data_IF_169652052682
#
_entry.id   IF_169652052682
#
_cell.length_a   1.000
_cell.length_b   1.000
_cell.length_c   1.000
_cell.angle_alpha   90.00
_cell.angle_beta   90.00
_cell.angle_gamma   90.00
#
_symmetry.space_group_name_H-M   'P 1'
#
loop_
_entity.id
_entity.type
_entity.pdbx_description
1 polymer ?
#
# COMPACT_ATOMS: atom_id res chain seq x y z
N UNK A 1 25.86 18.22 -15.68
CA UNK A 1 25.03 18.78 -16.27
C UNK A 1 24.54 18.11 -17.33
N UNK A 2 24.62 17.73 -18.36
CA UNK A 2 23.75 16.99 -19.56
C UNK A 2 23.17 15.70 -18.86
N UNK A 3 23.23 15.32 -17.98
CA UNK A 3 21.97 13.96 -17.67
C UNK A 3 20.79 15.18 -17.11
N UNK A 4 20.66 16.11 -16.56
CA UNK A 4 19.29 17.21 -16.30
C UNK A 4 18.14 17.12 -17.70
N UNK A 5 18.89 17.47 -18.56
CA UNK A 5 18.39 18.11 -19.54
C UNK A 5 17.58 16.94 -20.49
N UNK A 6 18.08 15.35 -20.77
CA UNK A 6 17.49 14.28 -20.79
C UNK A 6 16.33 14.14 -20.22
N UNK A 7 16.00 13.86 -19.12
CA UNK A 7 14.98 14.00 -18.36
C UNK A 7 13.71 14.65 -18.35
N UNK A 8 13.88 16.09 -18.75
CA UNK A 8 13.34 17.05 -19.13
C UNK A 8 12.44 16.94 -20.24
N UNK A 9 13.53 16.43 -21.40
CA UNK A 9 12.43 16.32 -22.43
C UNK A 9 11.40 15.31 -22.76
N UNK A 10 11.62 14.22 -21.99
CA UNK A 10 10.97 12.92 -21.23
C UNK A 10 9.66 13.38 -21.20
N UNK A 11 9.24 14.20 -20.51
CA UNK A 11 8.46 14.35 -19.69
C UNK A 11 7.13 15.47 -20.65
N UNK A 12 8.22 16.45 -21.88
CA UNK A 12 7.56 17.17 -22.50
C UNK A 12 6.39 16.72 -23.39
N UNK A 13 6.58 15.12 -23.73
CA UNK A 13 6.29 14.46 -24.69
C UNK A 13 4.49 14.11 -24.29
N UNK A 14 4.47 14.11 -22.78
CA UNK A 14 3.40 13.91 -22.38
C UNK A 14 2.43 14.65 -22.07
N UNK A 15 2.70 16.44 -22.50
CA UNK A 15 1.87 17.59 -22.33
C UNK A 15 1.09 17.91 -23.85
N UNK A 16 0.88 16.98 -24.89
CA UNK A 16 0.34 17.12 -25.72
C UNK A 16 -1.61 17.15 -25.19
N UNK A 17 -1.80 18.59 -25.25
CA UNK A 17 -2.86 18.95 -24.59
C UNK A 17 -3.74 18.20 -25.44
N UNK A 18 -4.85 16.99 -24.71
CA UNK A 18 -5.53 16.19 -24.99
C UNK A 18 -7.22 17.03 -24.06
N UNK A 19 -8.21 17.38 -24.59
CA UNK A 19 -9.25 17.82 -23.91
C UNK A 19 -9.82 17.46 -22.80
N UNK A 20 -9.93 18.47 -21.90
CA UNK A 20 -9.90 17.93 -20.49
C UNK A 20 -10.94 16.52 -20.44
N UNK A 21 -10.12 15.49 -19.99
CA UNK A 21 -11.23 14.24 -19.47
C UNK A 21 -12.11 14.38 -18.83
N UNK A 22 -13.29 14.59 -19.53
CA UNK A 22 -14.40 14.02 -17.57
C UNK A 22 -14.19 12.76 -17.37
N UNK A 23 -13.86 12.71 -16.53
CA UNK A 23 -14.06 11.41 -15.57
C UNK A 23 -15.49 10.90 -15.86
N UNK A 24 -15.41 9.48 -16.01
CA UNK A 24 -16.84 8.87 -16.05
C UNK A 24 -17.75 9.33 -14.43
N UNK A 25 -18.94 9.73 -14.73
CA UNK A 25 -19.55 10.04 -13.31
C UNK A 25 -19.47 8.26 -12.53
N UNK A 26 -19.04 8.88 -11.14
CA UNK A 26 -19.48 7.98 -10.33
C UNK A 26 -20.62 6.90 -10.54
N UNK A 27 -19.96 5.45 -10.45
CA UNK A 27 -21.15 4.80 -11.19
C UNK A 27 -22.27 4.82 -9.71
N UNK A 28 -23.19 4.35 -9.63
CA UNK A 28 -24.59 4.21 -8.36
C UNK A 28 -23.79 3.50 -7.09
N UNK A 29 -23.83 3.93 -6.48
CA UNK A 29 -23.06 3.48 -4.92
C UNK A 29 -23.55 1.93 -4.81
N UNK A 30 -23.02 0.88 -5.72
CA UNK A 30 -23.79 -0.43 -5.52
C UNK A 30 -22.30 -0.80 -4.24
N UNK A 31 -22.97 -1.43 -3.40
CA UNK A 31 -22.25 -2.10 -2.55
C UNK A 31 -20.95 -2.96 -2.82
N UNK A 32 -19.76 -2.88 -2.34
CA UNK A 32 -18.89 -4.21 -2.93
C UNK A 32 -19.07 -5.42 -2.72
N UNK A 33 -20.11 -5.89 -1.56
CA UNK A 33 -20.32 -6.85 -1.50
C UNK A 33 -19.47 -8.15 -1.12
N UNK A 34 -19.80 -9.06 -1.06
CA UNK A 34 -19.30 -10.36 -0.28
C UNK A 34 -18.01 -10.90 -1.03
N UNK A 35 -17.48 -10.18 -1.94
CA UNK A 35 -16.59 -11.19 -2.95
C UNK A 35 -15.54 -11.82 -2.33
N UNK A 36 -15.47 -12.46 -1.51
CA UNK A 36 -14.27 -12.42 -0.55
C UNK A 36 -14.20 -14.22 -0.71
N UNK A 37 -12.54 -14.61 -0.89
CA UNK A 37 -11.59 -15.63 -0.89
C UNK A 37 -11.27 -15.81 0.41
N UNK A 38 -11.07 -16.88 0.80
CA UNK A 38 -10.25 -17.26 1.93
C UNK A 38 -9.03 -18.50 1.90
N UNK A 39 -8.09 -18.00 2.24
CA UNK A 39 -6.85 -18.97 1.92
C UNK A 39 -5.99 -18.90 3.72
N UNK A 40 -5.73 -20.51 3.99
CA UNK A 40 -5.56 -20.64 4.90
C UNK A 40 -4.01 -21.38 5.24
N UNK A 41 -3.05 -20.84 6.24
CA UNK A 41 -1.73 -21.57 6.04
C UNK A 41 -1.99 -22.93 6.68
N UNK A 42 -1.31 -24.10 6.61
CA UNK A 42 -1.09 -25.27 7.09
C UNK A 42 -1.28 -25.42 8.54
N UNK A 43 -0.45 -24.20 9.27
CA UNK A 43 -0.69 -23.84 10.57
C UNK A 43 -1.94 -23.71 11.61
N UNK A 44 -2.95 -23.23 10.50
CA UNK A 44 -4.30 -22.32 10.76
C UNK A 44 -4.58 -21.18 10.65
N UNK A 45 -3.71 -20.26 10.27
CA UNK A 45 -3.79 -18.85 10.36
C UNK A 45 -4.72 -18.64 9.23
N UNK A 46 -5.84 -17.57 9.26
CA UNK A 46 -6.35 -17.37 8.08
C UNK A 46 -6.47 -16.21 7.55
N UNK A 47 -6.41 -15.75 6.23
CA UNK A 47 -6.68 -14.60 5.47
C UNK A 47 -8.02 -14.43 4.51
N UNK A 48 -8.45 -13.55 4.46
CA UNK A 48 -9.44 -13.13 3.54
C UNK A 48 -9.57 -12.13 2.57
N UNK A 49 -9.28 -11.98 1.68
CA UNK A 49 -9.14 -11.25 0.42
C UNK A 49 -10.11 -11.28 -0.49
N UNK A 50 -11.02 -9.85 -0.43
CA UNK A 50 -11.68 -9.02 -1.10
C UNK A 50 -11.46 -8.90 -2.73
N UNK A 51 -12.35 -9.40 -3.83
CA UNK A 51 -11.41 -9.19 -5.31
C UNK A 51 -12.08 -8.03 -5.35
N UNK A 52 -12.53 -7.34 -5.11
CA UNK A 52 -12.77 -6.02 -5.38
C UNK A 52 -11.72 -5.22 -5.01
N UNK A 53 -10.54 -4.44 -5.34
CA UNK A 53 -9.56 -3.91 -5.22
C UNK A 53 -8.44 -4.32 -4.79
N UNK A 54 -8.56 -5.75 -5.32
CA UNK A 54 -7.48 -6.79 -4.53
C UNK A 54 -6.84 -6.96 -3.52
N UNK A 55 -7.45 -6.45 -2.45
CA UNK A 55 -6.92 -6.36 -0.78
C UNK A 55 -7.62 -7.51 0.37
N UNK A 56 -6.43 -7.77 1.06
CA UNK A 56 -6.28 -8.56 2.10
C UNK A 56 -7.23 -7.35 3.05
N UNK A 57 -8.54 -7.87 3.57
CA UNK A 57 -9.57 -7.41 4.49
C UNK A 57 -9.47 -7.90 5.63
N UNK A 58 -8.55 -9.29 5.85
CA UNK A 58 -8.43 -9.42 7.19
C UNK A 58 -7.42 -10.75 7.66
N UNK A 59 -6.41 -10.55 8.22
CA UNK A 59 -5.77 -11.74 8.55
C UNK A 59 -5.48 -11.88 9.99
N UNK A 60 -6.05 -13.35 10.42
CA UNK A 60 -5.87 -14.07 11.92
C UNK A 60 -4.37 -14.65 11.82
N UNK A 61 -3.48 -14.51 12.24
CA UNK A 61 -2.47 -15.52 12.56
C UNK A 61 -3.02 -17.11 14.02
N UNK A 62 -2.36 -18.10 13.35
CA UNK A 62 -2.67 -19.15 14.37
C UNK A 62 -2.20 -18.72 15.84
N UNK A 63 -3.44 -18.29 17.25
CA UNK A 63 -2.94 -18.57 18.04
C UNK A 63 -2.79 -16.77 18.68
N UNK A 64 -3.57 -16.46 17.35
CA UNK A 64 -2.89 -14.76 17.81
C UNK A 64 -4.41 -13.86 16.82
N UNK A 65 -4.34 -12.65 17.09
CA UNK A 65 -5.38 -11.83 16.82
C UNK A 65 -5.52 -11.08 15.35
N UNK A 66 -6.80 -10.52 15.25
CA UNK A 66 -6.72 -9.47 13.95
C UNK A 66 -5.50 -8.78 13.37
N UNK A 67 -4.80 -8.56 12.29
CA UNK A 67 -3.23 -8.24 11.67
C UNK A 67 -4.00 -6.81 11.25
N UNK A 68 -4.86 -6.41 10.37
CA UNK A 68 -5.50 -5.63 9.98
C UNK A 68 -6.63 -4.60 10.44
N UNK A 69 -6.15 -3.51 10.64
CA UNK A 69 -7.62 -2.15 10.86
C UNK A 69 -8.47 -2.07 9.61
N UNK A 70 -9.43 -1.85 9.75
CA UNK A 70 -10.57 -1.69 8.62
C UNK A 70 -11.64 -0.83 9.42
N UNK A 71 -11.24 0.31 8.39
CA UNK A 71 -12.19 1.64 8.97
C UNK A 71 -13.81 1.36 9.08
N UNK A 72 -14.15 0.67 7.96
CA UNK A 72 -15.62 -0.11 8.26
C UNK A 72 -15.73 -1.48 7.60
N UNK A 73 -16.52 -2.55 7.82
CA UNK A 73 -16.89 -3.76 7.22
C UNK A 73 -16.55 -3.27 5.82
N UNK A 74 -15.62 -3.90 5.20
CA UNK A 74 -15.22 -3.83 3.43
C UNK A 74 -16.82 -4.22 2.26
N UNK A 75 -17.86 -5.23 3.13
CA UNK A 75 -18.71 -5.31 2.48
C UNK A 75 -19.52 -4.50 2.12
N UNK A 76 -19.95 -3.53 3.44
CA UNK A 76 -20.56 -2.19 3.36
C UNK A 76 -20.03 -0.68 2.23
N UNK A 77 -18.77 -0.92 2.12
CA UNK A 77 -18.14 0.39 1.20
C UNK A 77 -18.81 0.09 -0.10
N UNK A 78 -18.83 1.50 -0.58
CA UNK A 78 -19.85 1.51 -2.20
C UNK A 78 -18.69 1.27 -3.10
N UNK A 79 -18.70 0.63 -4.17
CA UNK A 79 -18.12 0.87 -5.35
C UNK A 79 -17.42 2.40 -5.90
N UNK A 80 -16.40 2.16 -6.28
CA UNK A 80 -15.40 4.10 -6.19
C UNK A 80 -15.28 4.75 -5.09
N UNK A 81 -15.59 4.10 -3.92
CA UNK A 81 -15.06 4.83 -2.53
C UNK A 81 -13.75 4.55 -2.31
N UNK A 82 -13.03 5.27 -1.97
CA UNK A 82 -11.16 5.05 -1.27
C UNK A 82 -11.69 4.32 0.41
N UNK A 83 -11.08 2.54 0.22
CA UNK A 83 -11.88 1.88 1.26
C UNK A 83 -10.60 2.21 2.04
N UNK A 84 -10.00 2.61 3.03
CA UNK A 84 -9.53 2.40 4.02
C UNK A 84 -9.16 1.27 4.81
N UNK A 85 -8.15 0.61 5.17
CA UNK A 85 -7.83 -0.80 6.07
C UNK A 85 -7.15 -1.91 5.09
N UNK A 86 -6.82 -2.80 5.94
CA UNK A 86 -6.58 -4.17 5.30
C UNK A 86 -4.93 -3.72 4.83
N UNK A 87 -4.62 -4.85 3.24
CA UNK A 87 -3.28 -4.28 2.73
C UNK A 87 -3.74 -4.32 1.22
N UNK A 88 -3.82 -2.88 0.81
CA UNK A 88 -4.17 -2.65 -0.51
C UNK A 88 -3.08 -2.43 -0.95
N UNK A 89 -3.38 -2.67 -2.49
CA UNK A 89 -1.69 -2.40 -3.31
C UNK A 89 -2.09 -0.91 -3.83
N UNK A 90 -1.28 -0.32 -4.07
CA UNK A 90 -1.23 1.44 -4.65
C UNK A 90 -0.49 1.25 -6.11
N UNK A 91 -1.16 1.52 -7.24
CA UNK A 91 -0.14 1.36 -8.44
C UNK A 91 -1.18 2.47 -9.60
N UNK A 92 -1.04 3.20 -10.47
CA UNK A 92 0.23 3.54 -10.97
C UNK A 92 0.95 4.23 -10.06
N UNK A 93 0.65 5.27 -9.57
CA UNK A 93 1.38 6.34 -8.57
C UNK A 93 0.88 6.13 -7.30
N UNK A 94 1.74 6.62 -6.27
CA UNK A 94 1.57 6.47 -5.13
C UNK A 94 1.77 7.70 -4.09
N UNK A 95 0.63 7.76 -2.74
CA UNK A 95 0.66 8.65 -1.80
C UNK A 95 0.18 9.97 -2.59
N UNK A 96 0.84 10.79 -3.67
CA UNK A 96 0.12 11.63 -4.75
C UNK A 96 -0.95 11.47 -5.76
N UNK A 97 -1.60 12.53 -5.51
CA UNK A 97 -2.46 12.59 -6.95
C UNK A 97 -2.34 12.17 -8.36
N UNK A 98 -2.65 11.47 -8.91
CA UNK A 98 -2.29 11.22 -10.27
C UNK A 98 -2.54 12.72 -10.89
N UNK A 99 -1.91 12.02 -12.48
CA UNK A 99 -2.01 13.17 -13.49
C UNK A 99 -3.84 13.40 -13.07
N UNK A 100 -3.67 14.86 -13.78
CA UNK A 100 -5.21 15.43 -13.57
C UNK A 100 -6.08 15.31 -12.23
N UNK A 101 -5.38 15.60 -11.42
CA UNK A 101 -5.61 15.14 -10.26
C UNK A 101 -6.97 14.16 -9.67
N UNK A 102 -6.41 12.72 -10.82
CA UNK A 102 -6.73 11.62 -10.12
C UNK A 102 -6.55 11.32 -8.97
N UNK A 103 -7.29 10.67 -8.29
CA UNK A 103 -7.46 9.67 -7.06
C UNK A 103 -6.03 9.28 -6.34
N UNK A 104 -5.40 9.76 -4.82
CA UNK A 104 -4.40 9.61 -4.39
C UNK A 104 -4.55 8.32 -4.05
N UNK A 105 -3.28 6.84 -4.66
CA UNK A 105 -2.97 5.59 -4.12
C UNK A 105 -3.49 5.15 -5.66
N UNK A 106 -3.21 5.64 -6.56
CA UNK A 106 -3.43 4.79 -7.80
C UNK A 106 -5.11 3.81 -8.00
N UNK A 107 -4.96 3.30 -9.28
CA UNK A 107 -6.51 3.30 -9.24
C UNK A 107 -6.87 1.45 -9.21
N UNK A 108 -5.97 0.42 -8.84
CA UNK A 108 -6.00 -0.65 -8.47
C UNK A 108 -7.08 -0.85 -7.43
N UNK A 109 -7.47 -0.37 -6.47
CA UNK A 109 -8.23 -0.39 -5.44
C UNK A 109 -9.33 0.09 -5.83
N UNK A 110 -10.13 0.49 -7.14
CA UNK A 110 -11.10 0.47 -7.59
C UNK A 110 -11.78 0.09 -8.60
N UNK A 111 -11.07 -1.42 -8.73
CA UNK A 111 -11.96 -2.67 -9.87
C UNK A 111 -11.17 -3.58 -9.38
N UNK A 112 -12.48 -4.69 -9.97
CA UNK A 112 -12.40 -5.97 -9.98
C UNK A 112 -11.49 -6.96 -10.73
N UNK A 113 -10.69 -7.52 -9.22
CA UNK A 113 -9.52 -9.05 -9.84
C UNK A 113 -9.90 -9.80 -10.18
N UNK A 114 -9.58 -10.19 -10.75
CA UNK A 114 -9.91 -11.79 -11.39
C UNK A 114 -8.75 -13.16 -10.95
N UNK A 115 -9.55 -13.97 -10.56
CA UNK A 115 -8.95 -15.28 -10.16
C UNK A 115 -7.61 -16.11 -11.31
N UNK A 116 -6.69 -16.10 -11.13
CA UNK A 116 -5.64 -16.64 -11.88
C UNK A 116 -5.59 -18.53 -11.51
N UNK A 117 -5.61 -18.07 -10.23
CA UNK A 117 -4.94 -19.51 -9.25
C UNK A 117 -5.07 -19.28 -8.07
N UNK A 118 -5.96 -20.09 -7.59
CA UNK A 118 -5.92 -20.69 -6.22
C UNK A 118 -5.49 -22.51 -5.88
N UNK A 119 -4.95 -22.12 -4.17
CA UNK A 119 -4.81 -23.07 -3.73
C UNK A 119 -5.38 -22.60 -2.18
N UNK A 120 -5.02 -24.08 -1.27
CA UNK A 120 -5.74 -23.68 0.17
C UNK A 120 -4.90 -22.23 0.77
N UNK A 121 -3.63 -22.38 0.67
CA UNK A 121 -2.73 -21.35 1.16
C UNK A 121 -2.27 -20.24 0.20
N UNK A 122 -2.95 -20.02 -0.71
CA UNK A 122 -2.29 -18.96 -2.02
C UNK A 122 -3.75 -18.51 -2.83
N UNK A 123 -3.55 -17.70 -3.14
CA UNK A 123 -4.39 -17.05 -4.21
C UNK A 123 -3.46 -16.21 -5.10
N UNK A 124 -3.61 -16.97 -6.17
CA UNK A 124 -3.02 -14.72 -7.27
C UNK A 124 -3.91 -14.61 -8.07
N UNK A 125 -4.29 -13.17 -8.17
CA UNK A 125 -5.27 -12.81 -8.93
C UNK A 125 -4.67 -11.65 -9.99
N UNK A 126 -5.45 -11.34 -11.03
CA UNK A 126 -4.81 -10.64 -12.05
C UNK A 126 -6.10 -9.54 -12.22
N UNK A 127 -5.26 -8.14 -12.93
CA UNK A 127 -6.33 -6.76 -13.48
C UNK A 127 -5.36 -6.61 -14.29
N UNK A 128 -6.11 -6.43 -15.95
CA UNK A 128 -5.58 -6.21 -17.06
C UNK A 128 -6.53 -4.19 -17.47
N UNK A 129 -5.51 -4.27 -18.16
CA UNK A 129 -5.97 -2.89 -18.80
C UNK A 129 -7.54 -2.92 -19.87
N UNK A 130 -8.25 -2.22 -19.53
CA UNK A 130 -9.67 -2.08 -20.25
C UNK A 130 -10.09 -0.39 -20.50
N UNK A 131 -10.81 -0.33 -21.54
CA UNK A 131 -11.80 0.97 -21.67
C UNK A 131 -11.89 1.61 -20.31
N UNK A 132 -12.04 0.98 -18.91
CA UNK A 132 -12.42 1.57 -17.56
C UNK A 132 -11.10 2.23 -17.05
N UNK A 133 -10.21 1.38 -16.82
CA UNK A 133 -8.73 1.93 -16.48
C UNK A 133 -7.65 2.62 -17.35
N UNK A 134 -7.96 2.50 -18.57
CA UNK A 134 -7.36 3.31 -19.57
C UNK A 134 -7.92 4.80 -19.64
N UNK A 135 -9.07 4.77 -18.84
CA UNK A 135 -9.63 6.38 -18.63
C UNK A 135 -8.99 7.31 -17.34
N UNK A 136 -7.78 6.18 -16.64
CA UNK A 136 -7.54 6.68 -15.40
C UNK A 136 -6.00 6.54 -16.01
N UNK A 137 -5.47 5.66 -16.40
CA UNK A 137 -4.21 5.16 -16.69
C UNK A 137 -3.90 4.79 -18.54
N UNK A 138 -3.46 5.75 -19.31
CA UNK A 138 -3.75 5.55 -20.77
C UNK A 138 -2.81 4.53 -21.46
N UNK A 139 -2.32 3.21 -20.55
CA UNK A 139 -1.52 2.70 -20.88
C UNK A 139 -1.82 1.09 -20.88
N UNK A 140 -1.46 0.04 -21.67
CA UNK A 140 -1.40 -1.15 -21.55
C UNK A 140 -0.72 -2.30 -20.82
N UNK A 141 -0.86 -2.61 -19.27
CA UNK A 141 -0.41 -3.47 -18.40
C UNK A 141 -1.13 -4.59 -18.24
N UNK A 142 -0.35 -5.68 -17.68
CA UNK A 142 -0.69 -6.73 -16.83
C UNK A 142 -0.25 -6.67 -15.74
N UNK A 143 -1.47 -7.12 -14.39
CA UNK A 143 -1.20 -6.91 -13.44
C UNK A 143 -1.47 -8.03 -12.43
N UNK A 144 -0.50 -8.84 -11.46
CA UNK A 144 -0.41 -9.77 -10.83
C UNK A 144 -0.40 -9.59 -9.62
N UNK A 145 -1.20 -9.97 -8.15
CA UNK A 145 -1.49 -9.77 -7.21
C UNK A 145 -1.16 -11.25 -6.92
N UNK A 146 -0.42 -11.64 -5.79
CA UNK A 146 -0.38 -13.48 -5.39
C UNK A 146 -0.26 -12.87 -3.38
N UNK A 147 -0.86 -13.70 -2.96
CA UNK A 147 -1.19 -13.44 -1.54
C UNK A 147 -0.74 -15.26 -1.07
N UNK A 148 0.25 -15.11 -0.15
CA UNK A 148 0.38 -16.82 0.05
C UNK A 148 1.05 -16.77 1.71
N UNK A 149 0.76 -18.01 2.66
CA UNK A 149 1.43 -18.11 3.72
C UNK A 149 2.84 -18.97 3.61
N UNK A 150 4.08 -18.37 4.12
CA UNK A 150 4.76 -19.22 4.04
C UNK A 150 5.04 -19.17 5.65
N UNK A 151 5.04 -20.44 6.17
CA UNK A 151 5.22 -21.29 7.14
C UNK A 151 3.88 -20.26 8.10
N UNK A 152 4.13 -19.62 9.05
CA UNK A 152 2.85 -18.48 9.63
C UNK A 152 3.05 -17.50 9.39
N UNK A 153 3.80 -17.03 8.24
CA UNK A 153 3.97 -15.09 8.11
C UNK A 153 2.48 -15.01 6.49
N UNK A 154 1.82 -13.96 6.35
CA UNK A 154 1.40 -13.86 5.22
C UNK A 154 2.51 -13.02 4.47
N UNK A 155 2.49 -13.22 3.03
CA UNK A 155 3.55 -12.41 1.88
C UNK A 155 2.10 -11.88 1.14
N UNK A 156 2.30 -11.02 0.63
CA UNK A 156 1.91 -10.33 -0.65
C UNK A 156 3.12 -10.23 -1.58
N UNK A 157 3.03 -10.69 -3.31
CA UNK A 157 3.79 -9.99 -3.82
C UNK A 157 2.84 -9.26 -5.19
N UNK A 158 3.16 -8.11 -5.70
CA UNK A 158 2.85 -7.47 -6.90
C UNK A 158 3.78 -7.31 -8.10
N UNK A 159 3.27 -7.38 -9.28
CA UNK A 159 3.84 -7.51 -10.39
C UNK A 159 3.18 -6.81 -11.61
N UNK A 160 3.74 -6.06 -12.18
CA UNK A 160 3.28 -4.72 -13.28
C UNK A 160 4.52 -5.16 -14.14
N UNK A 161 3.43 -5.91 -14.81
CA UNK A 161 4.05 -5.78 -16.53
C UNK A 161 3.10 -4.99 -17.62
N UNK A 162 4.66 -4.14 -18.21
CA UNK A 162 3.87 -3.47 -19.26
C UNK A 162 4.03 -4.10 -20.40
N UNK A 163 2.34 -4.38 -20.98
CA UNK A 163 2.11 -5.04 -22.45
C UNK A 163 1.83 -4.24 -23.48
N UNK A 164 2.37 -2.67 -23.10
CA UNK A 164 1.69 -2.21 -24.36
C UNK A 164 3.41 -1.44 -25.38
N UNK A 165 3.39 -0.74 -26.13
CA UNK A 165 4.62 -0.49 -26.97
C UNK A 165 5.55 0.60 -26.55
N UNK A 166 4.87 1.76 -25.88
CA UNK A 166 5.43 2.38 -25.23
C UNK A 166 5.80 2.51 -23.80
N UNK A 167 6.85 2.92 -23.32
CA UNK A 167 7.50 3.37 -21.81
C UNK A 167 6.15 3.66 -21.27
N UNK A 168 6.02 3.91 -19.98
CA UNK A 168 6.05 4.58 -18.77
C UNK A 168 6.65 4.76 -17.60
N UNK A 169 6.20 5.48 -16.83
CA UNK A 169 6.97 5.72 -15.62
C UNK A 169 5.56 5.25 -14.57
N UNK A 170 5.83 5.10 -14.05
CA UNK A 170 4.91 4.92 -12.47
C UNK A 170 5.96 4.88 -11.05
N UNK A 171 4.90 4.98 -9.98
CA UNK A 171 4.96 4.63 -8.54
C UNK A 171 4.40 3.26 -7.87
N UNK A 172 4.93 2.96 -6.74
CA UNK A 172 3.55 1.80 -6.14
C UNK A 172 4.69 2.09 -4.46
N UNK A 173 3.22 1.07 -3.78
CA UNK A 173 3.74 0.91 -2.54
C UNK A 173 2.11 -0.01 -2.15
N UNK A 174 2.94 -1.13 -0.91
CA UNK A 174 1.95 -1.46 -0.31
C UNK A 174 1.90 -0.99 0.86
N UNK A 175 0.20 -0.44 1.59
CA UNK A 175 -0.02 0.31 2.40
C UNK A 175 -0.78 -0.49 3.26
N UNK A 176 0.11 -0.89 4.27
CA UNK A 176 -0.82 -1.81 5.14
C UNK A 176 -1.51 -0.86 6.34
N UNK A 177 -2.97 -1.51 6.76
CA UNK A 177 -2.93 -0.82 8.05
C UNK A 177 -3.07 -1.64 9.20
N UNK A 178 -1.85 -1.50 10.24
CA UNK A 178 -1.89 -2.77 10.91
C UNK A 178 -2.73 -2.13 12.27
N UNK A 179 -3.77 -2.94 12.50
CA UNK A 179 -4.22 -3.14 13.86
C UNK A 179 -3.49 -2.93 15.13
N UNK A 180 -3.80 -2.22 16.07
CA UNK A 180 -2.70 -1.97 17.32
C UNK A 180 -3.28 -1.53 18.53
N UNK A 181 -3.01 -2.08 19.56
CA UNK A 181 -4.06 -1.91 20.84
C UNK A 181 -4.11 -0.36 21.21
N UNK A 182 -3.29 0.22 21.06
CA UNK A 182 -2.68 1.57 21.99
C UNK A 182 -1.62 2.46 20.85
N UNK A 183 -2.05 3.23 19.94
CA UNK A 183 -0.91 4.00 19.22
C UNK A 183 0.23 4.67 19.85
N UNK A 184 -0.01 4.86 20.83
CA UNK A 184 0.76 6.03 21.38
C UNK A 184 1.67 4.85 22.46
N UNK A 185 1.65 3.47 22.80
CA UNK A 185 2.30 2.93 23.01
C UNK A 185 3.51 1.66 22.44
N UNK A 186 3.22 1.69 21.05
CA UNK A 186 3.89 1.47 19.95
C UNK A 186 5.20 1.89 19.93
N UNK A 187 5.71 0.84 19.19
CA UNK A 187 6.94 1.38 18.45
C UNK A 187 7.87 0.75 17.17
N UNK A 188 8.09 1.28 16.68
CA UNK A 188 8.53 0.52 15.39
C UNK A 188 10.24 0.63 15.42
N UNK A 189 10.84 -0.61 14.77
CA UNK A 189 12.31 -0.94 14.97
C UNK A 189 12.74 -0.88 13.90
N UNK A 190 14.21 -0.72 13.05
CA UNK A 190 14.55 -0.55 12.02
C UNK A 190 15.01 0.39 11.00
N UNK A 191 14.85 1.50 11.79
CA UNK A 191 15.06 3.11 10.96
C UNK A 191 16.00 3.69 11.75
N UNK A 192 17.20 3.05 12.82
CA UNK A 192 18.11 3.60 13.48
C UNK A 192 19.28 3.68 12.25
N UNK A 193 19.16 5.06 12.22
CA UNK A 193 20.60 5.88 11.93
C UNK A 193 20.10 5.96 9.79
N UNK A 194 18.76 5.74 9.89
CA UNK A 194 18.47 6.02 8.36
C UNK A 194 18.21 7.27 8.04
N UNK A 195 18.43 7.62 6.90
CA UNK A 195 17.84 9.32 6.42
C UNK A 195 16.51 9.45 6.76
N UNK A 196 15.96 10.51 6.83
CA UNK A 196 14.12 10.75 7.04
C UNK A 196 13.91 12.27 6.94
N UNK A 197 12.71 12.18 6.66
CA UNK A 197 12.01 13.50 5.76
C UNK A 197 10.52 13.27 6.21
N UNK A 198 9.77 14.41 6.88
CA UNK A 198 8.20 14.16 7.11
C UNK A 198 7.59 14.48 5.61
N UNK A 199 6.36 13.94 5.63
CA UNK A 199 5.56 13.67 4.45
C UNK A 199 5.42 14.82 3.72
N UNK A 200 5.79 16.11 3.62
CA UNK A 200 5.42 17.31 2.77
C UNK A 200 6.71 18.28 3.28
N UNK A 201 8.05 17.50 2.85
CA UNK A 201 9.30 18.21 3.49
C UNK A 201 10.60 18.06 2.51
N UNK A 202 9.96 16.94 1.44
CA UNK A 202 10.72 16.19 0.39
C UNK A 202 12.17 17.00 -0.35
N UNK A 203 11.24 18.33 -0.80
CA UNK A 203 12.16 19.22 -1.52
C UNK A 203 13.40 19.89 -1.04
N UNK A 204 13.30 19.81 0.91
CA UNK A 204 14.74 20.43 1.40
C UNK A 204 16.03 19.98 1.43
N UNK A 205 15.66 18.57 0.04
CA UNK A 205 17.37 17.87 0.81
C UNK A 205 17.88 17.70 2.24
N UNK A 206 16.64 16.93 3.01
CA UNK A 206 17.41 17.45 4.55
C UNK A 206 18.13 15.90 4.77
N UNK A 207 18.96 16.07 5.10
CA UNK A 207 20.21 14.91 5.71
C UNK A 207 20.20 14.38 7.36
N UNK A 208 18.81 14.58 7.68
CA UNK A 208 18.62 14.27 9.35
C UNK A 208 18.70 12.60 9.05
N UNK A 209 19.36 11.99 10.10
CA UNK A 209 19.03 10.67 10.63
C UNK A 209 18.09 10.19 11.49
N UNK A 210 17.32 9.48 11.64
CA UNK A 210 16.91 8.35 13.07
C UNK A 210 17.32 8.09 13.80
N UNK A 211 17.48 8.44 15.35
CA UNK A 211 18.09 7.47 15.74
C UNK A 211 17.76 6.41 17.20
N UNK A 212 17.99 5.49 16.98
CA UNK A 212 17.07 4.43 17.64
C UNK A 212 15.58 4.04 17.37
N UNK A 213 14.60 3.70 18.25
CA UNK A 213 13.34 2.87 18.02
C UNK A 213 12.37 4.08 17.47
N UNK A 214 11.86 4.27 16.70
CA UNK A 214 10.83 5.21 16.45
C UNK A 214 9.38 4.71 16.97
N UNK A 215 8.90 6.00 18.11
CA UNK A 215 7.70 5.97 18.73
C UNK A 215 6.65 6.25 17.89
N UNK A 216 5.58 5.60 17.89
CA UNK A 216 4.19 5.65 17.43
C UNK A 216 3.60 6.94 17.62
N UNK A 217 3.81 7.55 18.80
CA UNK A 217 2.94 8.69 19.40
C UNK A 217 3.66 10.16 18.61
N UNK A 218 4.52 10.13 18.14
CA UNK A 218 4.91 11.60 17.36
C UNK A 218 4.19 11.65 15.76
N UNK A 219 3.62 10.46 15.43
CA UNK A 219 2.31 10.58 14.22
C UNK A 219 1.46 11.30 14.45
N UNK A 220 1.02 11.09 15.85
CA UNK A 220 -0.15 12.14 16.63
C UNK A 220 -0.36 13.42 16.81
N UNK A 221 1.45 13.77 16.82
CA UNK A 221 1.97 15.05 16.79
C UNK A 221 1.63 16.35 15.15
N UNK A 222 0.75 16.33 14.95
CA UNK A 222 0.16 17.30 14.14
C UNK A 222 1.39 17.06 12.56
N UNK A 223 1.91 15.46 12.46
CA UNK A 223 2.72 15.50 11.50
C UNK A 223 2.52 14.16 10.83
N UNK A 224 1.40 13.82 9.62
CA UNK A 224 0.61 12.68 9.22
C UNK A 224 1.86 11.26 9.06
N UNK A 225 3.01 11.72 8.64
CA UNK A 225 4.36 10.39 8.03
C UNK A 225 5.18 11.05 8.43
N UNK A 226 6.09 9.92 8.72
CA UNK A 226 7.76 10.09 8.46
C UNK A 226 8.11 9.04 7.70
N UNK A 227 9.13 9.64 6.38
CA UNK A 227 9.63 8.54 5.52
C UNK A 227 10.89 8.60 5.52
N UNK A 228 11.46 7.04 5.70
CA UNK A 228 12.70 7.17 5.77
C UNK A 228 12.98 6.27 3.93
N UNK A 229 14.04 6.64 3.99
CA UNK A 229 14.77 6.19 2.61
C UNK A 229 16.39 5.59 2.86
N UNK A 230 16.68 4.76 1.91
CA UNK A 230 17.72 3.92 2.04
C UNK A 230 17.86 3.08 3.01
N UNK A 231 16.98 2.90 3.61
CA UNK A 231 17.46 2.42 4.84
C UNK A 231 17.00 0.42 4.88
N UNK A 232 17.06 -0.20 6.07
CA UNK A 232 16.59 -1.78 6.39
C UNK A 232 15.28 -1.74 5.71
N UNK A 233 14.78 -2.74 5.01
CA UNK A 233 13.12 -2.99 4.29
C UNK A 233 13.02 -3.77 5.39
N UNK A 234 13.39 -4.36 6.48
CA UNK A 234 12.36 -5.19 8.05
C UNK A 234 12.44 -4.53 8.67
N UNK A 235 11.45 -4.04 9.58
CA UNK A 235 10.65 -3.38 10.65
C UNK A 235 9.88 -3.99 11.78
N UNK A 236 10.08 -3.92 12.66
CA UNK A 236 9.36 -4.62 13.86
C UNK A 236 8.57 -3.51 14.53
N UNK A 237 7.11 -3.74 14.33
CA UNK A 237 5.65 -3.24 15.13
C UNK A 237 6.08 -3.97 16.28
N UNK A 238 6.61 -3.23 17.23
CA UNK A 238 6.07 -3.91 18.96
C UNK A 238 4.91 -3.01 19.34
N UNK A 239 3.52 -3.96 20.12
CA UNK A 239 2.49 -3.71 20.53
C UNK A 239 2.21 -3.98 21.67
N UNK A 240 2.64 -3.70 22.71
CA UNK A 240 2.13 -3.98 24.20
C UNK A 240 1.17 -4.03 24.41
N UNK A 241 0.24 -3.64 24.47
CA UNK A 241 -1.15 -3.67 24.79
C UNK A 241 -1.70 -4.83 24.36
N UNK A 242 -1.26 -5.14 23.18
CA UNK A 242 -1.68 -6.65 22.11
C UNK A 242 -0.76 -8.00 22.47
N UNK A 243 0.27 -7.85 23.31
CA UNK A 243 0.89 -8.23 23.80
C UNK A 243 1.66 -9.69 22.10
N UNK A 244 2.13 -8.88 21.10
CA UNK A 244 2.57 -9.16 20.16
C UNK A 244 3.81 -7.98 19.25
N UNK A 245 4.50 -9.11 18.31
CA UNK A 245 5.50 -7.74 17.53
C UNK A 245 5.00 -8.28 16.34
N UNK A 246 5.08 -7.30 15.28
CA UNK A 246 4.95 -7.80 13.79
C UNK A 246 5.72 -7.52 13.06
N UNK A 247 6.42 -8.50 12.26
CA UNK A 247 7.76 -8.32 11.80
C UNK A 247 7.46 -8.32 9.88
N UNK A 248 7.71 -7.18 9.61
CA UNK A 248 7.42 -6.54 8.35
C UNK A 248 8.22 -6.20 7.45
N UNK A 249 8.61 -7.61 6.54
CA UNK A 249 10.07 -7.01 5.65
C UNK A 249 9.04 -6.81 4.05
N UNK A 250 10.18 -5.95 3.48
CA UNK A 250 9.54 -5.61 2.16
C UNK A 250 11.13 -6.13 1.37
N UNK A 251 10.70 -6.56 -0.19
CA UNK A 251 11.20 -7.24 -0.86
C UNK A 251 11.55 -6.56 -2.26
N UNK A 252 12.19 -6.30 -2.93
CA UNK A 252 12.43 -5.72 -4.47
C UNK A 252 11.84 -4.49 -4.42
N UNK A 253 12.83 -3.80 -5.28
CA UNK A 253 13.10 -2.45 -5.44
C UNK A 253 12.17 -0.80 -4.80
N UNK A 254 12.47 -1.82 -3.33
CA UNK A 254 11.76 -0.40 -2.12
C UNK A 254 12.72 0.20 -2.17
N UNK A 255 12.22 1.92 -2.39
CA UNK A 255 12.79 3.27 -2.10
C UNK A 255 12.85 3.75 -0.68
N UNK A 256 11.68 3.43 0.14
CA UNK A 256 11.22 3.96 1.08
C UNK A 256 10.32 3.11 1.59
N UNK A 257 9.99 3.63 3.30
CA UNK A 257 9.28 3.03 3.86
C UNK A 257 8.61 4.21 4.72
N UNK A 258 7.68 4.34 4.80
CA UNK A 258 6.39 5.63 5.22
C UNK A 258 5.64 4.65 6.67
N UNK A 259 6.22 5.44 7.58
CA UNK A 259 5.03 5.12 9.03
C UNK A 259 4.22 6.73 9.01
N UNK A 260 2.70 6.17 8.83
CA UNK A 260 1.87 7.11 8.68
C UNK A 260 0.96 6.80 9.61
N UNK A 261 -0.03 8.19 9.70
CA UNK A 261 -1.30 7.66 10.54
C UNK A 261 -2.15 8.93 10.45
N UNK A 262 -3.44 8.98 10.36
CA UNK A 262 -4.48 10.06 10.39
C UNK A 262 -5.22 10.26 11.71
N UNK A 263 -5.33 10.97 11.71
CA UNK A 263 -6.74 11.21 13.05
C UNK A 263 -7.73 11.14 12.18
N UNK A 264 -8.06 12.11 11.02
CA UNK A 264 -9.26 12.58 10.57
C UNK A 264 -9.54 11.57 9.22
N UNK A 265 -10.22 10.89 9.56
CA UNK A 265 -10.37 9.62 8.71
C UNK A 265 -12.07 10.76 8.25
N UNK A 266 -12.96 10.96 8.84
CA UNK A 266 -13.99 11.79 8.53
C UNK A 266 -14.00 12.79 6.91
N UNK A 267 -13.09 13.03 6.65
CA UNK A 267 -12.60 13.73 5.64
C UNK A 267 -11.86 13.46 4.38
N UNK A 268 -11.97 11.75 4.70
CA UNK A 268 -11.69 10.45 3.91
C UNK A 268 -12.66 9.83 3.46
N UNK A 269 -13.67 10.09 4.17
CA UNK A 269 -14.76 9.29 3.44
C UNK A 269 -15.24 8.23 4.87
N UNK A 270 -15.42 8.75 5.77
CA UNK A 270 -15.71 8.26 7.28
C UNK A 270 -15.34 6.99 7.67
N UNK A 271 -15.16 6.83 8.60
CA UNK A 271 -14.96 5.72 9.78
C UNK A 271 -16.51 6.12 10.68
N UNK A 272 -17.52 5.40 10.74
CA UNK A 272 -18.16 5.78 11.56
C UNK A 272 -17.97 5.62 13.24
N UNK A 273 -16.56 5.15 13.12
CA UNK A 273 -15.67 4.38 14.42
C UNK A 273 -14.58 6.03 15.30
N UNK A 274 -15.12 6.13 16.16
CA UNK A 274 -13.80 7.36 16.38
C UNK A 274 -12.99 6.57 17.01
N UNK A 275 -12.37 5.42 17.65
CA UNK A 275 -11.58 4.62 18.05
C UNK A 275 -10.67 4.25 16.66
N UNK A 276 -11.39 3.90 15.81
CA UNK A 276 -10.24 3.85 14.30
C UNK A 276 -8.90 4.66 14.61
N UNK A 277 -8.83 5.35 14.67
CA UNK A 277 -7.94 6.75 14.45
C UNK A 277 -6.68 6.33 15.47
N UNK A 278 -6.98 5.87 16.69
CA UNK A 278 -6.19 5.57 17.83
C UNK A 278 -5.56 3.77 17.52
N UNK A 279 -6.22 2.88 16.62
CA UNK A 279 -5.71 1.64 16.93
C UNK A 279 -5.49 1.34 15.50
N UNK A 280 -4.68 1.88 14.62
CA UNK A 280 -3.88 1.37 13.51
C UNK A 280 -2.29 2.43 13.53
N UNK A 281 -1.45 1.69 12.63
CA UNK A 281 -0.34 2.74 12.02
C UNK A 281 -0.13 1.95 10.73
N UNK A 282 0.34 2.81 9.95
CA UNK A 282 0.78 2.15 8.55
C UNK A 282 2.19 2.09 8.49
N UNK A 283 2.78 0.81 8.06
CA UNK A 283 4.48 1.27 7.51
C UNK A 283 4.25 0.62 6.00
N UNK A 284 4.26 1.40 5.33
CA UNK A 284 3.72 1.55 3.77
C UNK A 284 5.01 1.13 3.01
N UNK A 285 5.78 0.58 2.51
CA UNK A 285 6.88 0.27 1.45
C UNK A 285 6.91 0.33 -0.12
N UNK A 286 7.58 0.95 -0.49
CA UNK A 286 7.36 0.90 -1.98
C UNK A 286 8.27 2.44 -2.56
N UNK A 287 7.81 2.94 -3.81
CA UNK A 287 8.33 4.15 -4.81
C UNK A 287 7.62 4.96 -4.96
N UNK A 288 6.75 6.33 -3.78
CA UNK A 288 6.24 7.21 -2.77
C UNK A 288 6.56 8.49 -4.09
N UNK A 289 7.45 8.78 -5.20
CA UNK A 289 7.75 9.80 -5.52
C UNK A 289 8.00 10.07 -6.64
N UNK A 290 7.36 10.77 -7.86
CA UNK A 290 7.24 10.96 -8.91
C UNK A 290 9.37 11.27 -9.66
N UNK A 291 10.03 11.74 -8.52
CA UNK A 291 11.35 11.97 -9.33
C UNK A 291 11.99 10.85 -8.92
N UNK A 292 11.06 9.36 -8.60
CA UNK A 292 11.74 8.16 -8.17
C UNK A 292 11.38 6.82 -8.73
N UNK A 293 10.28 7.55 -9.78
CA UNK A 293 9.50 6.49 -10.65
C UNK A 293 10.19 5.49 -11.28
N UNK A 294 10.23 4.20 -11.41
CA UNK A 294 10.49 3.40 -11.91
C UNK A 294 10.11 3.50 -13.60
N UNK A 295 10.48 3.44 -14.77
CA UNK A 295 10.53 3.69 -16.36
C UNK A 295 10.45 2.08 -16.23
N UNK A 296 9.23 1.93 -16.70
CA UNK A 296 8.91 0.05 -17.13
C UNK A 296 8.57 0.83 -18.93
N UNK A 297 9.76 -0.31 -19.42
CA UNK A 297 9.71 -0.38 -20.86
C UNK A 297 8.84 -1.93 -21.68
N UNK A 298 8.32 -1.67 -22.54
CA UNK A 298 7.58 -2.64 -22.86
C UNK A 298 7.90 -4.12 -22.65
N UNK A 299 7.28 -5.01 -22.06
CA UNK A 299 7.54 -6.29 -22.01
C UNK A 299 8.36 -6.37 -20.95
N UNK A 300 8.91 -5.26 -20.04
CA UNK A 300 9.53 -5.21 -19.06
C UNK A 300 8.33 -5.79 -18.14
N UNK A 301 8.72 -6.59 -16.67
CA UNK A 301 7.86 -6.45 -15.37
C UNK A 301 8.58 -5.95 -14.34
N UNK A 302 7.79 -4.85 -13.51
CA UNK A 302 8.21 -4.57 -12.28
C UNK A 302 7.74 -5.52 -11.15
N UNK A 303 8.79 -5.27 -9.55
CA UNK A 303 8.09 -6.75 -8.38
C UNK A 303 8.29 -6.11 -7.27
N UNK A 304 6.97 -5.88 -6.46
CA UNK A 304 7.28 -5.53 -4.98
C UNK A 304 7.04 -6.72 -4.00
N UNK A 305 7.47 -6.96 -2.81
CA UNK A 305 7.09 -7.79 -2.14
C UNK A 305 7.18 -7.49 -0.83
N UNK A 306 5.78 -7.75 0.21
CA UNK A 306 5.91 -7.79 1.72
C UNK A 306 5.87 -9.12 1.95
N UNK A 307 6.48 -9.32 3.14
CA UNK A 307 6.39 -10.56 4.19
C UNK A 307 5.76 -9.87 5.39
N UNK A 308 5.14 -10.54 6.22
CA UNK A 308 4.51 -9.78 7.42
C UNK A 308 4.41 -11.52 8.25
N UNK A 309 5.40 -11.65 9.23
CA UNK A 309 5.36 -12.27 10.52
C UNK A 309 4.46 -11.73 11.86
N UNK A 310 4.17 -12.63 12.67
CA UNK A 310 4.05 -12.78 13.99
C UNK A 310 4.79 -12.97 14.90
N UNK A 311 5.55 -12.25 15.60
CA UNK A 311 6.34 -12.93 16.54
C UNK A 311 5.96 -13.36 18.40
N UNK A 312 6.22 -14.07 18.47
CA UNK A 312 5.71 -14.08 20.16
C UNK A 312 5.91 -13.38 21.16
N UNK A 313 5.89 -12.82 21.89
CA UNK A 313 6.52 -11.65 23.47
C UNK A 313 7.10 -12.76 23.90
N UNK A 314 8.81 -12.45 23.75
CA UNK A 314 9.51 -13.94 24.93
C UNK A 314 8.80 -13.31 26.50
N UNK A 315 7.91 -14.34 27.17
CA UNK A 315 7.74 -14.35 28.08
C UNK A 315 8.35 -13.89 29.01
N UNK A 316 8.24 -12.86 29.98
CA UNK A 316 8.90 -11.79 30.99
C UNK A 316 8.98 -12.95 32.15
#
# INVERSE_FOLDING_TARGET
MKRIALFLALFAVVAARGAPQTFPPRPAAEPVGANEITISSPSGGVARVNLFGGVVTSWVPVGGTEVFAMARPYATCARGEQIHGGLPMCWPWFVFEGPEKCRIHGITRYFDWKVKARRADALTITLDDSPATRAYWPHAFHLELTYSFAGTALRAEFRATNTGTEPYACTEGFHPYFRVGELDACTVTGSDGTKYFWKGEIEKGDQRRWTGDFPCRLLGLGKPGYVFEEGPHRHLLKDPALGRTLDVMYENNIKFVLFGWTPDFSALGGSDDPIFGRHFVCLEGGTLYRDRAYLLRPGETHRLAVSIGMLPIPNR
#
